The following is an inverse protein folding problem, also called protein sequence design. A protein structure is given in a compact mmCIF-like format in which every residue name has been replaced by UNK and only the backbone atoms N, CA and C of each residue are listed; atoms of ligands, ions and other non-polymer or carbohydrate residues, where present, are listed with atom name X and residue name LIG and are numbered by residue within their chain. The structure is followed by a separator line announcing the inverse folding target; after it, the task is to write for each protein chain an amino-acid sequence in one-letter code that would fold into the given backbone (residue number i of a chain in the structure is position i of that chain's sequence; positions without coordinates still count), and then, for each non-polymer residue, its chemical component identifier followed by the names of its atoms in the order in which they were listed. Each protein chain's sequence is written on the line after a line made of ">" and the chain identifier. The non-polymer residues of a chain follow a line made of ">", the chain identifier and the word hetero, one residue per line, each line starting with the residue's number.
data_IF_910860050973
#
_entry.id   IF_910860050973
#
_cell.length_a   1.000
_cell.length_b   1.000
_cell.length_c   1.000
_cell.angle_alpha   90.00
_cell.angle_beta   90.00
_cell.angle_gamma   90.00
#
_symmetry.space_group_name_H-M   'P 1'
#
loop_
_entity.id
_entity.type
_entity.pdbx_description
1 polymer ?
#
# COMPACT_ATOMS: atom_id res chain seq x y z
N UNK A 1 9.65 -4.64 7.98
CA UNK A 1 8.39 -3.65 8.06
C UNK A 1 8.41 -3.24 6.21
N UNK A 2 7.08 -2.73 6.64
CA UNK A 2 6.81 -1.63 5.51
C UNK A 2 6.36 -0.48 5.67
N UNK A 3 6.74 0.50 5.12
CA UNK A 3 7.07 2.47 5.20
C UNK A 3 6.30 2.69 4.46
N UNK A 4 5.11 3.04 4.04
CA UNK A 4 4.63 3.94 3.23
C UNK A 4 4.49 5.17 3.80
N UNK A 5 4.90 6.25 2.36
CA UNK A 5 5.00 7.23 2.12
C UNK A 5 4.20 8.14 1.25
N UNK A 6 3.27 9.04 2.24
CA UNK A 6 2.39 9.32 0.62
C UNK A 6 2.48 10.86 0.83
N UNK A 7 2.60 11.34 -0.96
CA UNK A 7 3.00 12.75 -1.08
C UNK A 7 1.79 13.83 -1.86
N UNK A 8 1.83 14.89 -1.67
CA UNK A 8 0.50 15.28 -2.83
C UNK A 8 1.12 15.60 -3.99
N UNK A 9 -0.03 15.74 -4.31
CA UNK A 9 0.55 15.93 -6.70
C UNK A 9 0.17 17.48 -6.76
N UNK A 10 0.53 18.21 -6.36
CA UNK A 10 0.39 19.88 -6.94
C UNK A 10 -0.42 20.14 -5.92
N UNK A 11 0.15 20.01 -4.40
CA UNK A 11 -0.20 21.06 -3.67
C UNK A 11 -0.48 22.59 -3.76
N UNK A 12 0.60 23.24 -4.35
CA UNK A 12 0.31 24.71 -4.56
C UNK A 12 -0.42 25.11 -5.57
N UNK A 13 -1.34 24.48 -6.37
CA UNK A 13 -2.71 24.45 -6.66
C UNK A 13 -3.65 24.00 -6.41
N UNK A 14 -3.89 22.76 -5.63
CA UNK A 14 -5.24 22.27 -5.08
C UNK A 14 -4.88 22.42 -3.24
N UNK A 15 -4.21 22.99 -2.76
CA UNK A 15 -4.14 23.49 -1.56
C UNK A 15 -3.72 22.49 -0.67
N UNK A 16 -3.76 22.41 0.57
CA UNK A 16 -3.13 21.67 1.45
C UNK A 16 -4.14 20.54 1.60
N UNK A 17 -3.90 19.47 1.15
CA UNK A 17 -5.11 17.95 1.35
C UNK A 17 -4.69 16.86 2.46
N UNK A 18 -3.52 17.39 3.05
CA UNK A 18 -3.14 16.87 4.10
C UNK A 18 -4.45 16.06 5.24
N UNK A 19 -4.97 17.14 5.41
CA UNK A 19 -6.09 16.87 6.71
C UNK A 19 -6.87 15.60 6.06
N UNK A 20 -7.57 16.09 5.18
CA UNK A 20 -8.51 14.89 4.64
C UNK A 20 -7.75 13.64 4.26
N UNK A 21 -6.82 13.16 4.00
CA UNK A 21 -5.83 12.14 3.98
C UNK A 21 -5.62 11.32 4.78
N UNK A 22 -5.27 12.10 5.96
CA UNK A 22 -5.30 11.44 6.91
C UNK A 22 -6.10 11.23 7.75
N UNK A 23 -7.35 11.69 8.08
CA UNK A 23 -8.83 11.58 7.74
C UNK A 23 -9.05 9.90 7.35
N UNK A 24 -9.12 9.68 6.23
CA UNK A 24 -9.35 8.35 5.32
C UNK A 24 -7.91 7.76 5.73
N UNK A 25 -6.85 7.61 6.00
CA UNK A 25 -6.47 6.62 6.42
C UNK A 25 -6.29 5.95 7.84
N UNK A 26 -6.52 7.44 8.98
CA UNK A 26 -7.42 6.48 9.94
C UNK A 26 -8.71 5.95 10.15
N UNK A 27 -9.83 6.04 9.37
CA UNK A 27 -10.72 5.25 9.09
C UNK A 27 -10.24 3.78 8.61
N UNK A 28 -9.48 3.91 7.66
CA UNK A 28 -8.53 2.75 6.78
C UNK A 28 -8.05 1.68 8.00
N UNK A 29 -7.76 2.77 9.16
CA UNK A 29 -6.89 1.41 9.89
C UNK A 29 -7.67 1.29 11.70
N UNK A 30 -8.88 1.65 11.67
CA UNK A 30 -9.71 2.22 12.61
C UNK A 30 -9.49 2.71 13.68
N UNK A 31 -8.82 3.49 13.86
CA UNK A 31 -8.72 4.57 14.70
C UNK A 31 -6.79 4.24 15.59
N UNK A 32 -6.17 3.37 14.44
CA UNK A 32 -4.81 2.63 14.81
C UNK A 32 -5.44 1.26 15.37
N UNK A 33 -6.67 0.47 15.48
CA UNK A 33 -6.67 -0.93 15.87
C UNK A 33 -6.30 -1.59 14.99
N UNK A 34 -6.32 -1.07 13.54
CA UNK A 34 -6.14 -2.48 12.49
C UNK A 34 -4.98 -3.02 12.69
N UNK A 35 -5.35 -4.46 12.70
CA UNK A 35 -4.56 -5.61 12.72
C UNK A 35 -3.31 -5.32 11.48
N UNK A 36 -1.74 -5.19 12.39
CA UNK A 36 -0.61 -5.07 11.30
C UNK A 36 0.10 -3.80 11.04
N UNK A 37 -0.98 -2.77 11.72
CA UNK A 37 -0.26 -1.05 11.83
C UNK A 37 0.41 -1.29 13.24
N UNK A 38 2.04 -0.67 12.54
CA UNK A 38 2.66 -0.44 13.71
C UNK A 38 3.01 0.93 14.34
N UNK A 39 3.27 1.74 13.25
CA UNK A 39 3.15 3.27 13.74
C UNK A 39 1.83 3.84 12.58
N UNK A 40 1.65 4.77 12.93
CA UNK A 40 0.13 5.77 12.72
C UNK A 40 0.76 6.27 11.91
N UNK A 41 -0.33 6.75 10.41
CA UNK A 41 -0.08 7.57 9.89
C UNK A 41 -0.43 9.24 10.30
N UNK A 42 0.96 9.64 10.14
CA UNK A 42 0.96 10.94 10.52
C UNK A 42 1.48 12.07 9.03
N UNK A 43 1.23 13.27 9.20
CA UNK A 43 2.30 14.33 8.59
C UNK A 43 3.63 14.75 8.75
N UNK A 44 4.90 14.62 8.17
CA UNK A 44 6.00 14.12 8.46
C UNK A 44 6.44 15.96 7.69
N UNK A 45 6.73 16.04 6.56
CA UNK A 45 7.08 17.47 6.06
C UNK A 45 6.01 18.00 4.94
N UNK A 46 6.12 19.23 5.38
CA UNK A 46 5.31 19.59 3.80
C UNK A 46 4.38 19.38 4.10
N UNK A 47 3.53 18.43 2.91
CA UNK A 47 2.22 17.55 1.55
C UNK A 47 2.84 16.13 2.07
N UNK A 48 3.55 15.36 2.71
CA UNK A 48 4.08 14.22 2.74
C UNK A 48 3.49 13.50 4.22
N UNK A 49 2.68 12.87 4.06
CA UNK A 49 2.25 11.72 5.12
C UNK A 49 2.92 10.14 5.08
N UNK A 50 3.04 9.88 6.46
CA UNK A 50 4.16 8.57 6.25
C UNK A 50 3.08 7.41 7.93
N UNK A 51 3.35 6.14 7.48
CA UNK A 51 3.24 4.85 8.60
C UNK A 51 3.99 3.81 8.29
N UNK A 52 3.72 3.16 9.62
CA UNK A 52 4.48 2.00 9.40
C UNK A 52 3.17 0.46 9.81
N UNK A 53 3.99 -0.20 8.83
CA UNK A 53 2.91 -1.91 8.91
C UNK A 53 4.12 -2.78 9.11
N UNK A 54 3.20 -3.85 9.79
CA UNK A 54 3.98 -5.08 9.79
C UNK A 54 4.80 -6.03 8.38
N UNK A 55 5.42 -6.44 8.18
CA UNK A 55 5.86 -7.25 7.02
C UNK A 55 5.67 -8.30 7.31
N UNK A 56 4.42 -8.81 7.94
CA UNK A 56 3.31 -10.12 8.03
C UNK A 56 2.16 -10.17 7.24
N UNK A 57 1.29 -11.27 7.24
CA UNK A 57 -0.21 -11.24 6.40
C UNK A 57 -1.16 -10.01 6.87
N UNK A 58 -1.04 -9.70 7.96
CA UNK A 58 -1.66 -8.39 8.39
C UNK A 58 -1.39 -7.50 8.11
N UNK A 59 -0.12 -6.71 8.39
CA UNK A 59 0.20 -5.59 7.69
C UNK A 59 0.41 -5.33 6.06
N UNK A 60 0.74 -6.47 5.52
CA UNK A 60 1.00 -6.62 4.04
C UNK A 60 -0.81 -6.60 3.42
N UNK A 61 -1.90 -7.34 4.08
CA UNK A 61 -3.15 -6.60 3.75
C UNK A 61 -3.95 -5.50 3.33
N UNK A 62 -3.28 -4.98 4.75
CA UNK A 62 -3.39 -3.49 5.43
C UNK A 62 -2.75 -2.00 4.41
N UNK A 63 -1.45 -2.92 3.98
CA UNK A 63 -0.71 -1.86 2.99
C UNK A 63 -1.35 -2.15 1.55
N UNK A 64 -1.88 -2.74 1.24
CA UNK A 64 -2.48 -3.18 -0.07
C UNK A 64 -4.02 -2.59 -0.24
N UNK A 65 -4.63 -2.54 0.80
CA UNK A 65 -6.26 -2.16 1.18
C UNK A 65 -5.64 -0.04 1.07
N UNK A 66 -4.36 0.25 1.57
CA UNK A 66 -4.63 1.87 1.83
C UNK A 66 -3.66 2.25 0.89
N UNK A 67 -2.80 1.82 -0.37
CA UNK A 67 -2.23 1.60 -1.65
C UNK A 67 -3.62 1.82 -2.31
N UNK A 68 -4.51 1.13 -2.37
CA UNK A 68 -6.00 0.88 -3.22
C UNK A 68 -6.69 2.49 -2.69
N UNK A 69 -6.60 2.60 -1.96
CA UNK A 69 -7.83 3.51 -1.12
C UNK A 69 -6.89 5.11 -1.42
N UNK A 70 -5.71 5.39 -1.96
CA UNK A 70 -5.04 6.34 -2.00
C UNK A 70 -4.93 6.67 -3.24
N UNK A 71 -4.84 5.56 -4.44
CA UNK A 71 -4.96 5.76 -5.63
C UNK A 71 -6.41 5.99 -6.38
N UNK A 72 -7.27 5.07 -5.65
CA UNK A 72 -8.95 5.75 -5.79
C UNK A 72 -9.15 7.60 -5.42
N UNK A 73 -8.90 7.66 -4.27
CA UNK A 73 -8.80 8.95 -3.43
C UNK A 73 -8.15 10.05 -4.67
N UNK A 74 -6.79 9.33 -5.08
CA UNK A 74 -6.31 10.42 -6.12
C UNK A 74 -5.69 11.76 -5.60
N UNK A 75 -4.56 12.54 -6.49
CA UNK A 75 -4.00 13.41 -6.17
C UNK A 75 -2.69 13.26 -5.51
N UNK A 76 -2.63 11.64 -4.97
CA UNK A 76 -1.51 11.35 -4.35
C UNK A 76 -0.15 10.18 -5.26
N UNK A 77 1.10 10.50 -4.97
CA UNK A 77 2.22 9.29 -4.92
C UNK A 77 2.07 8.56 -3.87
N UNK A 78 2.47 7.30 -4.00
CA UNK A 78 2.21 6.83 -3.03
C UNK A 78 3.75 5.80 -3.26
N UNK A 79 4.35 5.73 -1.87
CA UNK A 79 5.92 5.03 -2.10
C UNK A 79 5.48 3.82 -0.89
N UNK A 80 6.34 2.40 -1.35
CA UNK A 80 5.99 1.60 -0.37
C UNK A 80 7.64 1.48 -0.25
N UNK A 81 8.51 1.32 1.30
CA UNK A 81 9.82 0.65 0.98
C UNK A 81 9.37 -0.27 2.09
N UNK A 82 10.40 -1.37 1.66
CA UNK A 82 10.04 -2.98 2.35
C UNK A 82 11.48 -3.31 3.13
N UNK A 83 11.46 -3.96 3.91
CA UNK A 83 12.72 -3.83 4.86
C UNK A 83 13.05 -3.87 6.33
N UNK A 84 14.38 -3.78 6.80
CA UNK A 84 14.48 -3.24 8.63
C UNK A 84 14.62 -1.95 8.31
N UNK A 85 14.00 -1.61 9.92
CA UNK A 85 14.30 -0.17 10.17
C UNK A 85 14.82 -0.67 11.53
N UNK A 86 15.47 0.51 12.14
CA UNK A 86 16.17 0.95 13.19
C UNK A 86 15.16 0.55 14.41
N UNK A 87 15.77 -0.66 15.25
CA UNK A 87 15.29 -0.68 16.78
C UNK A 87 15.81 -0.15 17.92
N UNK A 88 14.88 0.24 18.92
CA UNK A 88 14.07 -0.09 19.56
C UNK A 88 12.75 1.60 18.73
N UNK A 89 11.32 0.20 17.58
CA UNK A 89 10.78 1.94 17.28
C UNK A 89 10.24 3.15 18.23
N UNK A 90 10.39 3.96 17.34
CA UNK A 90 9.72 5.30 18.52
C UNK A 90 8.16 5.17 18.31
N UNK A 91 7.68 6.58 19.43
CA UNK A 91 5.93 6.07 19.30
C UNK A 91 5.57 7.00 18.04
N UNK A 92 6.29 7.86 17.24
CA UNK A 92 5.95 8.40 15.95
C UNK A 92 7.11 8.20 14.89
N UNK A 93 6.21 8.06 13.65
CA UNK A 93 6.61 7.83 12.39
C UNK A 93 7.62 8.61 11.95
N UNK A 94 7.91 9.94 12.21
CA UNK A 94 8.87 11.31 11.91
C UNK A 94 9.66 11.06 12.74
N UNK A 95 9.42 10.27 13.85
CA UNK A 95 11.24 9.72 14.87
C UNK A 95 11.94 8.82 14.30
N UNK A 96 11.47 7.61 13.87
CA UNK A 96 11.80 6.36 13.05
C UNK A 96 12.72 6.76 12.24
N UNK A 97 13.53 5.62 11.82
CA UNK A 97 14.63 5.15 10.81
C UNK A 97 15.03 4.22 10.31
N UNK A 98 15.81 3.43 9.22
CA UNK A 98 16.08 2.55 8.85
C UNK A 98 16.06 2.24 7.39
N UNK A 99 16.40 1.23 7.00
CA UNK A 99 16.79 0.80 5.25
C UNK A 99 15.16 0.95 4.94
N UNK A 100 14.20 0.67 5.41
CA UNK A 100 12.96 0.78 4.63
C UNK A 100 12.45 2.00 4.69
N UNK A 101 12.67 3.27 5.33
CA UNK A 101 12.14 4.32 5.58
C UNK A 101 12.84 5.42 4.18
N UNK A 102 14.51 5.04 4.02
CA UNK A 102 15.26 5.22 2.98
C UNK A 102 14.49 4.86 1.84
N UNK A 103 14.14 3.50 1.53
CA UNK A 103 13.49 2.97 0.70
C UNK A 103 12.26 3.55 0.37
N UNK A 104 11.66 3.79 1.01
CA UNK A 104 9.84 4.78 0.91
C UNK A 104 10.33 5.54 0.54
N UNK A 105 10.97 6.94 0.69
CA UNK A 105 11.49 7.68 0.25
C UNK A 105 12.06 7.93 -1.37
N UNK A 106 12.86 6.83 -1.73
CA UNK A 106 13.29 6.66 -2.81
C UNK A 106 11.63 5.91 -3.59
N UNK A 107 11.11 5.24 -3.29
CA UNK A 107 9.95 4.71 -4.15
C UNK A 107 8.84 6.23 -4.39
N UNK A 108 8.72 6.65 -3.43
CA UNK A 108 7.82 7.99 -3.50
C UNK A 108 8.46 8.96 -4.32
N UNK A 109 8.95 8.99 -4.60
CA UNK A 109 9.91 9.79 -5.48
C UNK A 109 10.10 9.32 -6.80
N UNK A 110 10.11 8.11 -7.29
CA UNK A 110 9.58 7.33 -8.23
C UNK A 110 8.38 7.51 -8.45
N UNK A 111 7.40 7.44 -7.38
CA UNK A 111 6.43 7.23 -7.96
C UNK A 111 5.59 8.54 -8.53
N UNK A 112 6.41 9.43 -8.24
CA UNK A 112 6.27 10.97 -8.87
C UNK A 112 6.67 11.50 -10.20
N UNK A 113 7.53 10.67 -10.63
CA UNK A 113 8.34 10.89 -12.08
C UNK A 113 6.69 10.45 -13.42
N UNK A 114 7.25 12.10 -14.08
CA UNK A 114 6.13 12.13 -15.01
C UNK A 114 5.93 11.20 -16.00
N UNK A 115 4.93 10.54 -16.34
CA UNK A 115 4.65 9.55 -16.86
C UNK A 115 3.96 8.19 -16.54
N UNK A 116 4.26 8.06 -15.03
CA UNK A 116 3.52 6.54 -14.68
C UNK A 116 1.85 7.22 -14.63
N UNK A 117 1.30 5.96 -15.62
CA UNK A 117 -0.24 5.90 -15.11
C UNK A 117 -0.57 5.77 -14.20
N UNK A 118 -0.06 4.97 -13.02
CA UNK A 118 -0.66 4.52 -11.56
C UNK A 118 0.71 5.31 -10.68
N UNK A 119 0.48 6.28 -9.84
CA UNK A 119 1.58 7.13 -9.24
C UNK A 119 1.87 6.07 -7.76
N UNK A 120 2.29 4.32 -7.93
CA UNK A 120 2.83 4.14 -6.71
C UNK A 120 4.64 3.15 -7.67
N UNK A 121 5.09 3.16 -6.47
CA UNK A 121 6.48 2.41 -6.51
C UNK A 121 6.48 1.58 -4.96
N UNK A 122 7.57 0.58 -5.63
CA UNK A 122 7.92 -0.15 -4.04
C UNK A 122 9.08 -0.20 -4.40
N UNK A 123 10.12 0.13 -3.15
CA UNK A 123 11.16 -0.62 -2.99
C UNK A 123 11.64 -1.31 -1.85
N UNK A 124 12.44 -2.36 -2.31
CA UNK A 124 12.86 -3.31 -1.27
C UNK A 124 14.33 -3.54 -1.12
N UNK A 125 14.94 -4.72 -0.80
CA UNK A 125 16.23 -4.80 -0.83
C UNK A 125 16.61 -4.97 -2.50
N UNK A 126 17.87 -4.45 -2.75
CA UNK A 126 18.13 -4.38 -4.11
C UNK A 126 18.96 -5.79 -4.67
N UNK A 127 19.32 -6.31 -3.79
CA UNK A 127 19.71 -8.19 -3.93
C UNK A 127 18.31 -8.89 -4.59
N UNK A 128 19.02 -10.34 -5.01
CA UNK A 128 18.10 -11.18 -5.31
C UNK A 128 18.31 -11.96 -4.23
N UNK A 129 16.72 -12.55 -3.85
CA UNK A 129 15.74 -12.67 -4.80
C UNK A 129 14.70 -11.02 -4.73
N UNK A 130 15.39 -10.60 -3.73
CA UNK A 130 14.15 -8.67 -2.87
C UNK A 130 14.30 -8.27 -4.16
N UNK A 131 14.90 -7.81 -5.52
CA UNK A 131 14.95 -6.87 -6.48
C UNK A 131 13.52 -7.34 -7.02
N UNK A 132 13.77 -8.66 -7.65
CA UNK A 132 13.17 -9.25 -8.08
C UNK A 132 11.41 -9.04 -7.64
N UNK A 133 11.58 -9.68 -6.37
CA UNK A 133 9.82 -9.51 -5.86
C UNK A 133 9.46 -8.37 -5.62
N UNK A 134 10.26 -7.21 -5.05
CA UNK A 134 9.71 -5.69 -4.65
C UNK A 134 9.01 -5.12 -6.32
N UNK A 135 9.69 -5.23 -7.21
CA UNK A 135 9.68 -5.54 -8.68
C UNK A 135 8.27 -6.05 -9.10
N UNK A 136 7.69 -7.38 -8.92
CA UNK A 136 6.41 -8.06 -8.70
C UNK A 136 5.64 -7.24 -8.09
N UNK A 137 5.71 -7.10 -6.92
CA UNK A 137 4.58 -6.07 -5.96
C UNK A 137 4.23 -5.08 -6.79
N UNK A 138 5.56 -4.18 -7.05
CA UNK A 138 5.42 -2.97 -7.93
C UNK A 138 3.79 -2.93 -9.32
N UNK A 139 4.80 -4.10 -9.56
CA UNK A 139 3.85 -4.31 -11.49
C UNK A 139 2.46 -4.88 -10.96
N UNK A 140 2.34 -5.38 -9.89
CA UNK A 140 1.11 -6.05 -9.41
C UNK A 140 0.16 -4.86 -8.96
N UNK A 141 0.91 -3.95 -8.18
CA UNK A 141 -0.10 -2.84 -7.81
C UNK A 141 -0.49 -1.65 -8.57
N UNK A 142 0.65 -1.85 -9.71
CA UNK A 142 -0.12 -0.96 -10.83
C UNK A 142 -0.96 -1.38 -11.92
N UNK A 143 -1.07 -2.54 -11.75
CA UNK A 143 -2.24 -3.46 -13.02
C UNK A 143 -3.76 -2.94 -11.51
N UNK A 144 -3.42 -3.14 -10.70
CA UNK A 144 -4.91 -2.87 -9.65
C UNK A 144 -4.95 -1.41 -9.72
N UNK A 145 -4.05 -0.99 -9.37
CA UNK A 145 -4.42 0.64 -9.96
C UNK A 145 -4.82 1.20 -11.23
N UNK A 146 -4.08 0.50 -12.58
CA UNK A 146 -4.66 0.85 -13.60
C UNK A 146 -6.61 0.40 -13.95
N UNK A 147 -6.27 -0.73 -12.92
CA UNK A 147 -8.02 -1.28 -13.51
C UNK A 147 -9.33 -0.70 -12.36
N UNK A 148 -8.72 -0.29 -11.27
CA UNK A 148 -9.63 0.92 -10.64
C UNK A 148 -9.45 2.27 -11.37
N UNK A 149 -8.55 2.57 -11.74
CA UNK A 149 -8.86 3.94 -12.45
C UNK A 149 -9.78 3.65 -13.82
N UNK A 150 -10.03 2.70 -14.27
CA UNK A 150 -11.10 2.45 -15.20
C UNK A 150 -12.39 2.03 -15.11
N UNK A 151 -12.64 2.41 -13.70
CA UNK A 151 -14.00 1.48 -13.37
C UNK A 151 -14.86 3.31 -13.51
N UNK A 152 -16.15 2.84 -13.61
CA UNK A 152 -17.11 3.64 -14.13
C UNK A 152 -18.04 4.46 -12.48
N UNK A 153 -18.60 5.25 -12.58
CA UNK A 153 -19.48 5.55 -11.69
C UNK A 153 -20.25 4.68 -10.79
N UNK A 154 -20.86 3.93 -11.91
CA UNK A 154 -21.79 3.16 -11.54
C UNK A 154 -20.99 1.48 -11.17
N UNK A 155 -20.04 1.53 -11.70
CA UNK A 155 -19.07 0.60 -11.13
C UNK A 155 -18.24 0.19 -9.48
N UNK A 156 -17.96 1.76 -9.35
CA UNK A 156 -17.81 2.01 -8.16
C UNK A 156 -18.99 2.02 -6.88
N UNK A 157 -19.79 2.36 -7.50
CA UNK A 157 -21.25 2.52 -6.73
C UNK A 157 -21.53 1.34 -5.92
N UNK A 158 -21.72 -0.08 -7.31
CA UNK A 158 -22.08 -1.26 -6.85
C UNK A 158 -20.78 -1.95 -5.58
N UNK A 159 -19.73 -1.42 -5.72
CA UNK A 159 -18.57 -2.06 -5.25
C UNK A 159 -18.67 -1.60 -3.44
N UNK A 160 -19.16 -0.10 -3.79
CA UNK A 160 -18.85 0.37 -2.07
C UNK A 160 -20.40 0.04 -1.39
N UNK A 161 -21.57 -0.25 -1.80
CA UNK A 161 -22.86 -0.43 -1.70
C UNK A 161 -22.69 -1.97 -1.05
N UNK A 162 -21.87 -2.82 -2.06
CA UNK A 162 -21.55 -4.26 -1.60
C UNK A 162 -21.15 -4.68 -0.30
N UNK A 163 -19.64 -3.74 -0.70
CA UNK A 163 -18.64 -3.76 0.97
C UNK A 163 -19.65 -3.42 2.23
N UNK A 164 -20.58 -2.69 2.32
CA UNK A 164 -21.37 -2.32 3.21
C UNK A 164 -22.32 -3.34 3.61
N UNK A 165 -22.43 -4.54 2.66
CA UNK A 165 -23.19 -5.85 2.93
C UNK A 165 -22.51 -7.02 2.80
N UNK A 166 -21.19 -6.99 3.01
CA UNK A 166 -20.24 -8.40 2.95
C UNK A 166 -20.73 -9.38 4.12
N UNK A 167 -21.54 -8.90 5.60
CA UNK A 167 -21.97 -10.02 6.21
C UNK A 167 -23.35 -10.62 5.92
N UNK A 168 -24.04 -9.86 4.60
CA UNK A 168 -25.14 -10.31 4.27
C UNK A 168 -25.40 -11.60 3.54
N UNK A 169 -26.27 -12.68 4.05
CA UNK A 169 -27.11 -14.05 3.32
C UNK A 169 -26.64 -13.84 2.12
N UNK A 170 -27.30 -12.78 1.35
CA UNK A 170 -27.13 -12.19 -0.30
C UNK A 170 -26.48 -10.87 -0.30
N UNK A 171 -25.18 -10.86 -0.41
CA UNK A 171 -25.29 -9.58 -1.12
C UNK A 171 -25.37 -8.57 -1.93
N UNK A 172 -25.46 -9.19 -2.76
CA UNK A 172 -25.69 -8.86 -4.40
C UNK A 172 -27.10 -8.50 -4.43
N UNK A 173 -27.83 -9.06 -3.67
CA UNK A 173 -29.43 -8.87 -3.67
C UNK A 173 -29.24 -7.92 -2.69
N UNK A 174 -28.84 -8.07 -1.64
CA UNK A 174 -28.99 -6.13 -0.84
C UNK A 174 -28.64 -5.25 -1.29
N UNK A 175 -27.64 -4.87 -2.20
CA UNK A 175 -26.99 -4.14 -2.83
C UNK A 175 -27.68 -3.94 -3.77
N UNK A 176 -28.71 -4.56 -4.79
CA UNK A 176 -29.38 -4.15 -5.76
C UNK A 176 -30.57 -3.65 -4.82
N UNK A 177 -30.95 -4.09 -4.32
CA UNK A 177 -32.04 -3.46 -3.61
C UNK A 177 -31.83 -1.69 -3.15
N UNK A 178 -30.56 -1.57 -2.27
CA UNK A 178 -30.00 -0.74 -1.93
C UNK A 178 -29.89 0.43 -2.98
N UNK A 179 -29.49 0.00 -4.35
CA UNK A 179 -28.99 1.12 -5.84
C UNK A 179 -30.68 1.14 -6.68
N UNK A 180 -31.71 0.53 -6.16
CA UNK A 180 -32.68 0.60 -7.00
C UNK A 180 -32.77 -0.35 -8.16
N UNK A 181 -32.02 -0.93 -8.40
CA UNK A 181 -31.91 -2.03 -9.55
C UNK A 181 -31.76 -3.60 -9.57
N UNK A 182 -31.75 -4.08 -10.60
CA UNK A 182 -31.71 -5.70 -10.41
C UNK A 182 -30.66 -6.46 -10.12
N UNK A 183 -30.80 -7.68 -9.46
CA UNK A 183 -29.13 -8.82 -9.40
C UNK A 183 -28.31 -8.37 -10.39
N UNK A 184 -29.34 -8.78 -11.80
CA UNK A 184 -28.70 -8.60 -12.76
C UNK A 184 -27.70 -7.37 -13.26
N UNK A 185 -28.26 -6.41 -13.01
CA UNK A 185 -27.56 -4.94 -13.12
C UNK A 185 -26.25 -5.27 -12.23
N UNK A 186 -26.38 -5.45 -11.00
CA UNK A 186 -25.25 -5.23 -10.23
C UNK A 186 -24.21 -6.06 -10.50
N UNK A 187 -24.28 -7.72 -11.45
CA UNK A 187 -23.53 -8.82 -11.72
C UNK A 187 -23.19 -7.90 -12.74
N UNK A 188 -23.57 -7.13 -13.61
CA UNK A 188 -22.97 -6.54 -14.63
C UNK A 188 -21.73 -5.60 -14.53
N UNK A 189 -22.42 -4.47 -13.40
CA UNK A 189 -22.00 -3.68 -12.79
C UNK A 189 -19.94 -4.57 -12.51
N UNK A 190 -20.01 -5.31 -11.53
CA UNK A 190 -19.07 -5.74 -10.73
C UNK A 190 -18.41 -6.63 -11.64
N UNK A 191 -18.53 -7.23 -13.03
CA UNK A 191 -17.83 -7.94 -13.80
C UNK A 191 -17.47 -6.50 -14.33
N UNK A 192 -18.16 -5.57 -15.06
CA UNK A 192 -17.34 -4.73 -15.70
C UNK A 192 -16.46 -4.03 -14.99
N UNK A 193 -16.41 -3.92 -13.71
CA UNK A 193 -15.40 -2.91 -12.80
C UNK A 193 -13.97 -4.14 -12.39
N UNK A 194 -14.61 -5.44 -13.25
CA UNK A 194 -12.93 -6.38 -12.95
C UNK A 194 -13.38 -6.59 -11.26
N UNK A 195 -14.36 -6.89 -10.36
CA UNK A 195 -13.99 -6.58 -9.08
C UNK A 195 -13.81 -7.77 -8.65
N UNK A 196 -14.62 -8.82 -9.15
CA UNK A 196 -14.05 -10.02 -8.53
C UNK A 196 -12.42 -10.74 -8.63
N UNK A 197 -12.01 -10.16 -9.69
CA UNK A 197 -10.72 -10.74 -10.27
C UNK A 197 -9.61 -10.01 -9.56
N UNK A 198 -9.99 -8.62 -8.83
CA UNK A 198 -9.24 -7.62 -8.04
C UNK A 198 -8.85 -8.52 -6.77
N UNK A 199 -9.97 -9.08 -6.24
CA UNK A 199 -10.44 -9.46 -5.32
C UNK A 199 -9.41 -11.08 -5.18
N UNK A 200 -9.15 -11.34 -6.00
CA UNK A 200 -9.19 -12.96 -6.41
C UNK A 200 -7.24 -12.49 -6.33
N UNK A 201 -6.76 -11.43 -6.65
CA UNK A 201 -5.30 -10.91 -6.97
C UNK A 201 -4.56 -10.26 -5.54
N UNK A 202 -5.50 -9.56 -4.65
CA UNK A 202 -5.14 -8.86 -3.71
C UNK A 202 -4.25 -9.76 -2.10
N UNK A 203 -4.50 -11.33 -2.24
CA UNK A 203 -3.27 -11.53 -1.55
C UNK A 203 -2.16 -12.31 -1.93
N UNK A 204 -2.00 -12.27 -3.82
CA UNK A 204 -0.46 -12.09 -3.76
C UNK A 204 -0.07 -10.77 -3.68
N UNK A 205 -0.71 -9.98 -4.08
CA UNK A 205 0.04 -8.54 -4.00
C UNK A 205 0.44 -8.07 -2.34
N UNK A 206 -0.63 -9.01 -1.34
CA UNK A 206 -0.14 -8.95 -0.12
C UNK A 206 1.45 -9.73 0.43
N UNK A 207 1.21 -10.77 -0.26
CA UNK A 207 1.99 -12.14 -0.22
C UNK A 207 3.66 -11.52 -1.02
N UNK A 208 3.74 -10.70 -2.03
CA UNK A 208 5.08 -10.38 -2.48
C UNK A 208 5.45 -9.31 -1.60
N UNK A 209 4.36 -7.99 -1.12
CA UNK A 209 4.63 -6.70 -0.12
C UNK A 209 5.28 -7.67 1.14
N UNK A 210 4.94 -8.80 2.11
CA UNK A 210 5.44 -9.35 3.05
C UNK A 210 6.78 -9.68 2.89
N UNK A 211 6.65 -11.11 1.64
CA UNK A 211 7.73 -11.22 1.30
C UNK A 211 9.10 -10.42 0.77
N UNK A 212 9.31 -9.24 0.27
CA UNK A 212 9.75 -8.17 -0.13
C UNK A 212 10.52 -7.39 1.05
N UNK A 213 9.67 -7.51 2.39
CA UNK A 213 9.92 -7.00 3.73
C UNK A 213 10.27 -8.06 4.45
N UNK A 214 10.69 -9.23 4.50
CA UNK A 214 11.32 -10.40 4.96
C UNK A 214 12.34 -10.38 4.63
N UNK A 215 12.63 -10.46 3.08
CA UNK A 215 14.06 -10.98 2.55
C UNK A 215 15.19 -11.06 3.70
N UNK A 216 15.63 -11.68 4.24
CA UNK A 216 17.21 -11.52 4.85
C UNK A 216 17.77 -11.03 3.91
N UNK A 217 19.25 -10.25 4.19
CA UNK A 217 20.25 -10.50 3.86
C UNK A 217 21.30 -10.84 4.18
N UNK A 218 21.80 -12.19 3.41
CA UNK A 218 23.20 -13.31 3.76
C UNK A 218 23.63 -12.07 4.73
N UNK A 219 23.87 -12.64 6.50
CA UNK A 219 25.08 -12.36 6.96
C UNK A 219 26.25 -12.28 5.83
N UNK A 220 26.89 -11.44 5.67
CA UNK A 220 28.60 -11.49 4.91
C UNK A 220 29.27 -11.89 6.37
N UNK A 221 29.43 -12.65 6.67
CA UNK A 221 30.38 -13.73 7.23
C UNK A 221 31.54 -13.23 6.78
N UNK A 222 31.80 -11.69 7.48
CA UNK A 222 33.42 -11.39 7.46
C UNK A 222 34.36 -12.49 8.46
N UNK A 223 34.90 -13.25 7.08
CA UNK A 223 35.54 -14.61 7.85
C UNK A 223 37.22 -13.31 8.17
N UNK A 224 36.99 -13.29 9.47
CA UNK A 224 38.05 -12.69 9.96
C UNK A 224 39.16 -13.69 10.01
N UNK A 225 40.03 -14.29 8.73
CA UNK A 225 40.93 -15.53 8.58
C UNK A 225 42.21 -14.26 7.80
N UNK A 226 42.33 -12.75 8.44
CA UNK A 226 43.36 -12.49 8.18
C UNK A 226 44.13 -11.29 9.57
N UNK A 227 44.38 -12.16 10.57
CA UNK A 227 45.98 -11.77 10.98
C UNK A 227 46.15 -13.02 12.42
N UNK A 228 47.00 -14.03 12.19
CA UNK A 228 48.49 -13.84 12.81
C UNK A 228 49.73 -14.86 12.41
N UNK A 229 50.35 -13.87 11.64
CA UNK A 229 51.80 -14.30 11.62
C UNK A 229 52.64 -14.30 13.00
N UNK A 230 53.37 -15.17 12.84
CA UNK A 230 54.68 -14.91 13.82
C UNK A 230 54.87 -15.65 14.63
N UNK A 231 55.36 -17.31 14.61
CA UNK A 231 56.59 -17.30 15.34
C UNK A 231 57.55 -18.48 14.60
#
# INVERSE_FOLDING_TARGET
>A
MLVLTVDQRGSTRRGDLVPAVLELLDAATEGRAAPGLVLPFERTVGDEVQGVLAADDAGARLAVDLVLALLRDGGWSVGVGAGPVDEPLPEVSRAASGPAFVRARAAVERAKARGAAVPVAVVGPGDEPGATIAADAEALLRLLGAVAARRTGAGWEAIDTLAGHATASAPQRATARALGVSEQAVSQRLRTALWAEEEAVRPLAARLLAAAGTVERPRETYDDDTQEGGR
#
